data_IF_955539371745
#
_entry.id   IF_955539371745
#
_cell.length_a   1.000
_cell.length_b   1.000
_cell.length_c   1.000
_cell.angle_alpha   90.00
_cell.angle_beta   90.00
_cell.angle_gamma   90.00
#
_symmetry.space_group_name_H-M   'P 1'
#
loop_
_entity.id
_entity.type
_entity.pdbx_description
1 polymer ?
#
# COMPACT_ATOMS: atom_id res chain seq x y z
N UNK A 1 -10.77 15.42 -14.26
CA UNK A 1 -9.45 15.51 -13.75
C UNK A 1 -10.01 15.41 -11.74
N UNK A 2 -10.46 16.70 -11.66
CA UNK A 2 -11.04 16.49 -9.90
C UNK A 2 -12.17 15.29 -9.85
N UNK A 3 -12.96 14.94 -10.51
CA UNK A 3 -14.07 13.80 -10.26
C UNK A 3 -12.85 12.70 -10.49
N UNK A 4 -11.24 12.16 -11.40
CA UNK A 4 -10.95 10.81 -11.07
C UNK A 4 -10.22 10.90 -10.09
N UNK A 5 -9.41 12.13 -9.35
CA UNK A 5 -8.46 11.99 -8.16
C UNK A 5 -9.30 11.58 -7.06
N UNK A 6 -10.62 11.77 -6.82
CA UNK A 6 -11.62 11.57 -5.73
C UNK A 6 -11.88 10.04 -6.09
N UNK A 7 -12.26 9.53 -7.28
CA UNK A 7 -12.12 8.60 -7.47
C UNK A 7 -11.33 7.51 -6.86
N UNK A 8 -10.15 7.58 -7.34
CA UNK A 8 -8.99 7.06 -6.91
C UNK A 8 -8.80 7.05 -5.25
N UNK A 9 -9.14 8.33 -5.07
CA UNK A 9 -8.67 8.43 -3.57
C UNK A 9 -9.75 7.06 -2.78
N UNK A 10 -11.04 7.30 -3.21
CA UNK A 10 -11.95 6.31 -2.80
C UNK A 10 -11.73 4.75 -2.75
N UNK A 11 -10.99 4.62 -3.82
CA UNK A 11 -9.83 3.31 -4.48
C UNK A 11 -9.18 2.71 -3.49
N UNK A 12 -8.26 3.46 -3.24
CA UNK A 12 -7.53 3.78 -2.09
C UNK A 12 -8.07 2.95 -0.29
N UNK A 13 -9.04 3.81 -0.16
CA UNK A 13 -10.05 3.93 1.47
C UNK A 13 -10.65 2.65 1.03
N UNK A 14 -11.11 2.14 0.29
CA UNK A 14 -11.67 0.62 -0.08
C UNK A 14 -10.50 -0.70 0.06
N UNK A 15 -9.54 -0.10 -0.22
CA UNK A 15 -8.24 -1.37 -0.31
C UNK A 15 -7.75 -0.96 1.19
N UNK A 16 -7.26 -0.19 1.53
CA UNK A 16 -7.27 -0.07 3.23
C UNK A 16 -8.38 -1.00 3.82
N UNK A 17 -9.52 -0.04 3.37
CA UNK A 17 -10.57 -1.32 4.24
C UNK A 17 -10.67 -2.88 4.27
N UNK A 18 -10.55 -3.01 2.53
CA UNK A 18 -10.48 -4.95 2.59
C UNK A 18 -9.26 -5.22 3.08
N UNK A 19 -7.80 -4.69 3.14
CA UNK A 19 -6.57 -5.32 3.72
C UNK A 19 -6.25 -5.01 4.96
N UNK A 20 -7.42 -3.96 5.27
CA UNK A 20 -7.20 -3.84 7.47
C UNK A 20 -6.99 -5.19 8.39
N UNK A 21 -7.92 -6.55 8.04
CA UNK A 21 -8.26 -6.98 8.89
C UNK A 21 -7.67 -8.08 8.58
N UNK A 22 -6.31 -8.41 7.46
CA UNK A 22 -5.56 -9.10 7.19
C UNK A 22 -4.03 -9.37 8.66
N UNK A 23 -4.21 -8.24 9.22
CA UNK A 23 -3.35 -7.62 10.15
C UNK A 23 -3.36 -8.74 11.43
N UNK A 24 -4.95 -8.94 11.64
CA UNK A 24 -5.05 -10.11 13.01
C UNK A 24 -5.42 -11.43 12.07
N UNK A 25 -5.22 -12.00 10.98
CA UNK A 25 -5.15 -13.20 10.17
C UNK A 25 -3.88 -13.39 9.58
N UNK A 26 -2.99 -14.06 10.58
CA UNK A 26 -1.91 -14.67 9.64
C UNK A 26 -1.90 -15.96 8.39
N UNK A 27 -1.28 -15.72 7.74
CA UNK A 27 -1.44 -16.95 6.75
C UNK A 27 -2.62 -16.85 5.78
N UNK A 28 -3.44 -15.16 5.79
CA UNK A 28 -4.34 -15.09 4.99
C UNK A 28 -3.82 -14.69 3.57
N UNK A 29 -3.08 -14.19 3.30
CA UNK A 29 -2.89 -13.49 2.25
C UNK A 29 -1.00 -14.45 1.78
N UNK A 30 -1.05 -14.80 0.29
CA UNK A 30 0.53 -15.33 0.03
C UNK A 30 1.57 -14.45 -0.54
N UNK A 31 2.41 -14.50 -0.43
CA UNK A 31 3.69 -13.61 -1.06
C UNK A 31 2.92 -13.10 -2.50
N UNK A 32 2.41 -13.89 -2.96
CA UNK A 32 2.30 -13.43 -4.35
C UNK A 32 1.39 -12.10 -4.55
N UNK A 33 0.03 -12.11 -3.91
CA UNK A 33 -0.61 -11.15 -2.99
C UNK A 33 -0.06 -10.08 -3.10
N UNK A 34 0.82 -10.33 -1.83
CA UNK A 34 1.45 -9.03 -0.93
C UNK A 34 2.69 -8.25 -2.45
N UNK A 35 3.11 -8.75 -2.88
CA UNK A 35 3.94 -8.47 -3.82
C UNK A 35 3.27 -8.25 -4.91
N UNK A 36 1.91 -8.15 -5.76
CA UNK A 36 1.26 -7.64 -6.44
C UNK A 36 0.61 -6.19 -5.71
N UNK A 37 -0.17 -6.32 -4.55
CA UNK A 37 0.07 -4.38 -3.99
C UNK A 37 0.84 -4.12 -3.99
N UNK A 38 2.25 -4.37 -3.80
CA UNK A 38 3.46 -3.25 -3.64
C UNK A 38 3.77 -2.96 -5.13
N UNK A 39 3.59 -3.91 -6.09
CA UNK A 39 3.47 -2.88 -7.43
C UNK A 39 2.80 -2.36 -7.80
N UNK A 40 1.33 -2.35 -8.04
CA UNK A 40 0.54 -1.55 -7.92
C UNK A 40 0.93 -0.14 -7.69
N UNK A 41 0.82 -0.32 -6.67
CA UNK A 41 0.56 1.53 -5.75
C UNK A 41 1.62 1.44 -5.29
N UNK A 42 3.01 0.70 -5.98
CA UNK A 42 4.66 1.60 -6.19
C UNK A 42 4.38 2.06 -7.60
N UNK A 43 3.55 1.65 -8.75
CA UNK A 43 3.82 2.70 -9.98
C UNK A 43 2.07 3.47 -9.57
N UNK A 44 1.82 3.30 -9.03
CA UNK A 44 0.60 4.59 -8.65
C UNK A 44 1.18 5.82 -7.79
N UNK A 45 2.16 5.53 -6.50
CA UNK A 45 3.33 5.97 -6.14
C UNK A 45 4.06 7.03 -6.89
N UNK A 46 4.55 6.21 -8.18
CA UNK A 46 5.67 6.72 -8.94
C UNK A 46 5.13 7.63 -10.01
N UNK A 47 3.97 7.39 -10.21
CA UNK A 47 3.05 8.55 -11.24
C UNK A 47 2.50 9.73 -10.54
N UNK A 48 2.81 9.50 -9.24
CA UNK A 48 2.33 10.43 -8.38
C UNK A 48 2.07 11.92 -8.61
N UNK A 49 3.33 12.39 -9.46
CA UNK A 49 3.74 13.18 -9.72
C UNK A 49 3.16 13.87 -10.53
N UNK A 50 2.37 13.21 -11.75
CA UNK A 50 1.88 13.88 -12.76
C UNK A 50 0.66 14.33 -12.06
N UNK A 51 0.09 14.46 -11.13
CA UNK A 51 -1.30 15.03 -10.54
C UNK A 51 -0.77 16.56 -9.94
N UNK A 52 0.26 16.16 -8.77
CA UNK A 52 0.91 17.19 -8.07
C UNK A 52 1.40 18.36 -9.43
N UNK A 53 2.13 17.96 -10.48
CA UNK A 53 2.29 18.96 -11.56
C UNK A 53 1.04 19.72 -12.20
N UNK A 54 0.09 18.58 -12.18
CA UNK A 54 -1.17 19.57 -12.82
C UNK A 54 -1.51 20.81 -11.39
N UNK A 55 -1.69 20.34 -10.78
CA UNK A 55 -2.36 21.21 -9.24
C UNK A 55 -1.42 22.60 -9.74
N UNK A 56 -0.15 21.95 -9.81
CA UNK A 56 1.09 23.37 -9.78
C UNK A 56 0.82 24.14 -10.98
N UNK A 57 0.60 23.40 -12.10
CA UNK A 57 0.74 23.95 -13.22
C UNK A 57 -0.80 25.51 -12.98
N UNK A 58 -1.89 24.63 -12.52
CA UNK A 58 -3.05 25.37 -12.43
C UNK A 58 -2.74 26.76 -11.47
N UNK A 59 -2.19 26.17 -10.01
CA UNK A 59 -1.67 27.28 -9.27
C UNK A 59 -1.34 28.86 -10.08
N UNK A 60 -0.59 28.72 -11.11
CA UNK A 60 0.60 29.53 -11.57
C UNK A 60 -0.70 30.30 -12.87
N UNK A 61 -1.37 29.60 -12.54
CA UNK A 61 -2.49 30.31 -14.00
C UNK A 61 -3.19 31.82 -13.35
N UNK A 62 -3.25 32.86 -13.98
CA UNK A 62 -4.17 33.67 -13.60
C UNK A 62 -5.82 33.01 -12.94
N UNK A 63 -6.15 32.97 -11.95
CA UNK A 63 -8.02 32.39 -11.33
C UNK A 63 -8.23 33.05 -11.33
N UNK A 64 -9.82 32.98 -11.42
CA UNK A 64 -10.57 33.92 -10.67
C UNK A 64 -11.32 33.03 -9.17
N UNK A 65 -11.78 33.72 -8.34
CA UNK A 65 -11.98 32.84 -6.91
C UNK A 65 -12.63 31.61 -7.16
N UNK A 66 -13.55 31.27 -8.17
CA UNK A 66 -13.98 30.12 -7.74
C UNK A 66 -12.98 28.92 -8.56
N UNK A 67 -12.55 29.49 -9.65
CA UNK A 67 -11.33 28.33 -10.18
C UNK A 67 -10.43 28.44 -8.95
N UNK A 68 -10.06 29.13 -8.39
CA UNK A 68 -8.97 29.03 -6.96
C UNK A 68 -9.33 28.02 -6.38
N UNK A 69 -10.45 27.82 -5.53
CA UNK A 69 -11.32 27.31 -4.48
C UNK A 69 -11.63 26.06 -5.32
N UNK A 70 -11.34 25.70 -6.61
CA UNK A 70 -11.73 23.96 -7.46
C UNK A 70 -9.99 23.67 -7.27
N UNK A 71 -9.06 24.81 -7.36
CA UNK A 71 -7.78 24.10 -7.61
C UNK A 71 -7.02 24.10 -6.25
N UNK A 72 -7.19 24.72 -5.44
CA UNK A 72 -7.34 24.40 -4.00
C UNK A 72 -7.91 22.93 -3.31
N UNK A 73 -9.14 22.73 -3.61
CA UNK A 73 -9.79 21.60 -3.39
C UNK A 73 -9.01 20.13 -3.95
N UNK A 74 -8.62 20.67 -5.57
CA UNK A 74 -7.70 19.52 -6.38
C UNK A 74 -6.12 19.22 -5.57
N UNK A 75 -5.86 20.26 -5.14
CA UNK A 75 -4.33 20.25 -4.28
C UNK A 75 -4.49 19.63 -2.67
N UNK A 76 -5.79 19.42 -2.26
CA UNK A 76 -6.16 18.98 -0.99
C UNK A 76 -6.38 17.50 -1.38
N UNK A 77 -7.62 16.77 -2.65
CA UNK A 77 -7.55 15.94 -2.99
C UNK A 77 -6.22 14.80 -3.57
N UNK A 78 -5.28 15.51 -4.11
CA UNK A 78 -3.84 14.94 -4.62
C UNK A 78 -3.51 14.37 -3.46
N UNK A 79 -3.03 15.39 -2.42
CA UNK A 79 -2.64 15.33 -0.85
C UNK A 79 -2.95 13.95 -0.50
N UNK A 80 -4.25 14.07 -0.19
CA UNK A 80 -5.06 12.78 0.55
C UNK A 80 -4.61 11.88 -0.27
N UNK A 81 -4.66 11.58 -1.35
CA UNK A 81 -4.81 10.35 -2.67
C UNK A 81 -2.92 9.96 -2.39
N UNK A 82 -2.01 11.00 -2.12
CA UNK A 82 -0.89 10.67 -2.36
C UNK A 82 -0.37 9.50 -0.46
N UNK A 83 -1.17 10.51 0.20
CA UNK A 83 -1.06 9.93 1.68
C UNK A 83 -1.57 8.33 1.66
N UNK A 84 -3.25 7.98 1.18
CA UNK A 84 -3.92 6.70 1.28
C UNK A 84 -2.64 5.88 0.61
N UNK A 85 -2.14 5.95 -0.99
CA UNK A 85 -0.96 5.33 -1.53
C UNK A 85 -0.23 4.70 -0.76
N UNK A 86 0.97 5.70 0.13
CA UNK A 86 1.72 5.00 1.27
C UNK A 86 1.39 5.11 2.03
N UNK A 87 0.17 4.65 3.04
CA UNK A 87 -0.51 4.11 3.74
C UNK A 87 -1.05 2.77 3.02
N UNK A 88 -1.01 2.26 2.44
CA UNK A 88 -1.30 0.94 1.40
C UNK A 88 -0.02 0.46 1.20
N UNK A 89 0.99 1.29 1.31
CA UNK A 89 2.22 0.18 1.06
C UNK A 89 3.01 -0.18 2.08
N UNK A 90 2.56 0.77 3.29
CA UNK A 90 3.09 0.30 4.65
C UNK A 90 2.43 -1.13 5.03
N UNK A 91 1.29 -0.65 4.74
CA UNK A 91 0.11 -2.10 5.01
C UNK A 91 0.78 -3.12 4.56
N UNK A 92 1.07 -3.40 3.21
CA UNK A 92 1.73 -4.13 2.22
C UNK A 92 3.14 -4.73 2.90
N UNK A 93 4.33 -3.96 3.69
CA UNK A 93 4.90 -4.08 4.30
C UNK A 93 4.85 -5.03 5.64
N UNK A 94 3.89 -4.00 6.35
CA UNK A 94 3.45 -5.27 7.64
C UNK A 94 2.88 -6.62 7.66
N UNK A 95 1.98 -6.96 6.52
CA UNK A 95 1.64 -8.11 6.24
C UNK A 95 2.41 -9.20 5.10
N UNK A 96 3.50 -8.42 5.08
CA UNK A 96 4.72 -9.01 4.31
C UNK A 96 5.24 -10.54 5.31
N UNK A 97 5.29 -9.98 6.53
CA UNK A 97 5.55 -11.02 7.57
C UNK A 97 4.94 -11.92 7.94
N UNK A 98 3.29 -11.87 7.89
CA UNK A 98 2.55 -12.42 8.40
C UNK A 98 1.92 -13.72 6.65
N UNK A 99 2.48 -13.54 6.36
CA UNK A 99 2.00 -14.45 4.58
C UNK A 99 2.30 -16.14 4.82
N UNK A 100 1.81 -16.47 4.45
CA UNK A 100 1.31 -18.07 4.24
C UNK A 100 2.97 -18.71 4.47
N UNK A 101 3.64 -17.89 3.26
CA UNK A 101 4.81 -19.00 2.57
C UNK A 101 5.90 -18.25 3.58
N UNK A 102 6.34 -17.30 4.15
CA UNK A 102 6.48 -16.77 5.64
C UNK A 102 6.62 -17.45 6.75
N UNK A 103 5.40 -17.75 7.02
CA UNK A 103 4.85 -18.19 8.60
C UNK A 103 5.13 -19.76 8.30
N UNK A 104 5.06 -20.53 7.30
CA UNK A 104 5.01 -21.44 6.74
C UNK A 104 6.86 -22.10 6.90
N UNK A 105 8.11 -21.11 6.36
CA UNK A 105 9.28 -21.34 6.31
C UNK A 105 9.86 -21.24 7.68
N UNK A 106 9.00 -20.35 8.97
CA UNK A 106 9.36 -20.27 10.07
C UNK A 106 9.33 -21.51 10.63
N UNK A 107 8.13 -22.02 10.25
CA UNK A 107 7.50 -23.52 10.82
C UNK A 107 8.52 -24.78 10.38
N UNK A 108 9.08 -24.66 9.02
CA UNK A 108 10.23 -25.73 8.74
C UNK A 108 11.36 -25.35 9.28
N UNK A 109 11.90 -24.04 9.47
CA UNK A 109 12.96 -24.07 10.31
C UNK A 109 12.80 -24.80 12.01
N UNK A 110 11.95 -24.24 12.45
CA UNK A 110 11.89 -25.13 13.84
C UNK A 110 11.56 -26.29 13.73
N UNK A 111 11.41 -27.19 12.85
CA UNK A 111 11.22 -28.30 12.54
C UNK A 111 12.95 -29.16 12.24
N UNK A 112 13.46 -27.70 11.49
CA UNK A 112 15.23 -28.37 11.11
C UNK A 112 15.51 -28.59 12.51
N UNK A 113 15.52 -27.70 13.33
CA UNK A 113 16.69 -27.35 14.39
C UNK A 113 15.88 -28.59 15.70
N UNK A 114 14.96 -28.80 15.84
CA UNK A 114 13.77 -29.98 16.10
C UNK A 114 15.01 -31.75 15.47
N UNK A 115 14.88 -31.53 14.11
CA UNK A 115 15.93 -32.94 13.58
C UNK A 115 17.61 -32.77 13.57
N UNK A 116 17.80 -31.72 13.94
CA UNK A 116 19.60 -31.46 14.31
C UNK A 116 19.28 -31.89 16.03
N UNK A 117 18.75 -31.53 16.84
CA UNK A 117 19.01 -31.55 18.14
C UNK A 117 18.66 -33.36 18.45
N UNK A 118 17.62 -33.70 17.56
CA UNK A 118 17.19 -34.93 17.57
C UNK A 118 18.35 -36.16 17.69
N UNK A 119 19.38 -35.64 15.91
CA UNK A 119 20.00 -36.03 15.65
C UNK A 119 21.76 -36.03 16.70
N UNK A 120 21.63 -35.40 17.39
CA UNK A 120 22.67 -34.91 18.11
C UNK A 120 22.64 -35.57 19.44
N UNK A 121 21.89 -36.23 20.07
CA UNK A 121 21.35 -36.93 21.01
C UNK A 121 22.50 -37.99 21.16
N UNK A 122 22.71 -38.89 22.24
CA UNK A 122 24.43 -39.66 22.20
C UNK A 122 23.04 -41.16 22.07
N UNK A 123 23.92 -41.84 20.71
CA UNK A 123 24.07 -42.99 20.55
C UNK A 123 23.87 -43.59 21.24
#
# INVERSE_FOLDING_TARGET
MIGSVAEQLAANREQLATLGPARLAPRLLDDATVNRIKEVFGVQRDDMWLWQETGRRWQAETLTPQQRTLVDRYEALVTEFAASNAEILALADELAAGTIETVMAKSDLELGIEAVLRGLGPR
#
